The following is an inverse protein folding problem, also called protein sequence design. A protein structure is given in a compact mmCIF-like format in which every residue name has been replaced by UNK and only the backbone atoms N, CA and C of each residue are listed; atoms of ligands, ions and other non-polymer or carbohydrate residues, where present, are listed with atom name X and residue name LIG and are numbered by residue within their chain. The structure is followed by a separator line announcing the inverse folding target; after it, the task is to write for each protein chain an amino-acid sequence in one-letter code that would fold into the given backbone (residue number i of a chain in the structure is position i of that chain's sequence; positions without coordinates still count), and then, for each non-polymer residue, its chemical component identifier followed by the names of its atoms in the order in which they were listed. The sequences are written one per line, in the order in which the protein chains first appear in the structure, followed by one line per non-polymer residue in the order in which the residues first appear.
data_IF_699453794213
#
_entry.id   IF_699453794213
#
_cell.length_a   1.000
_cell.length_b   1.000
_cell.length_c   1.000
_cell.angle_alpha   90.00
_cell.angle_beta   90.00
_cell.angle_gamma   90.00
#
_symmetry.space_group_name_H-M   'P 1'
#
loop_
_entity.id
_entity.type
_entity.pdbx_description
1 polymer ?
#
# COMPACT_ATOMS: atom_id res chain seq x y z
N UNK A 1 -46.47 -16.25 9.42
CA UNK A 1 -45.32 -16.44 8.56
C UNK A 1 -43.98 -16.08 9.15
N UNK A 2 -43.34 -16.54 9.54
CA UNK A 2 -41.64 -16.29 10.02
C UNK A 2 -41.22 -15.88 9.12
N UNK A 3 -40.62 -14.56 9.21
CA UNK A 3 -39.51 -14.56 8.02
C UNK A 3 -37.71 -15.23 8.81
N UNK A 4 -37.49 -16.07 8.54
CA UNK A 4 -36.29 -16.70 8.84
C UNK A 4 -35.31 -15.68 7.99
N UNK A 5 -34.34 -14.72 8.56
CA UNK A 5 -33.70 -14.31 7.92
C UNK A 5 -32.19 -15.03 7.82
N UNK A 6 -31.57 -15.39 6.67
CA UNK A 6 -30.43 -15.85 6.68
C UNK A 6 -29.49 -16.08 8.44
N UNK A 7 -28.82 -16.90 8.32
CA UNK A 7 -27.96 -17.53 9.07
C UNK A 7 -26.59 -16.19 9.14
N UNK A 8 -26.97 -14.84 9.88
CA UNK A 8 -25.60 -13.84 9.70
C UNK A 8 -24.76 -14.71 10.76
N UNK A 9 -23.91 -15.43 9.66
CA UNK A 9 -22.70 -16.03 10.42
C UNK A 9 -21.34 -14.86 10.69
N UNK A 10 -21.86 -14.27 12.17
CA UNK A 10 -21.03 -13.94 12.93
C UNK A 10 -19.81 -13.95 13.11
N UNK A 11 -18.59 -13.74 12.34
CA UNK A 11 -17.36 -14.17 11.76
C UNK A 11 -16.59 -14.24 13.57
N UNK A 12 -16.23 -15.42 13.51
CA UNK A 12 -15.79 -15.60 14.63
C UNK A 12 -14.47 -14.75 15.08
N UNK A 13 -14.07 -13.87 16.12
CA UNK A 13 -13.16 -13.16 17.11
C UNK A 13 -11.65 -13.36 16.29
N UNK A 14 -11.61 -14.80 16.40
CA UNK A 14 -10.39 -15.04 15.46
C UNK A 14 -10.01 -14.75 14.31
N UNK A 15 -10.96 -14.61 13.43
CA UNK A 15 -10.56 -14.47 12.04
C UNK A 15 -10.81 -13.02 11.56
N UNK A 16 -11.56 -12.47 12.58
CA UNK A 16 -11.30 -10.66 12.42
C UNK A 16 -9.99 -10.44 13.06
N UNK A 17 -9.03 -10.96 14.22
CA UNK A 17 -7.62 -10.44 14.56
C UNK A 17 -7.07 -10.71 13.71
N UNK A 18 -7.06 -12.17 12.57
CA UNK A 18 -5.88 -12.39 11.49
C UNK A 18 -6.28 -11.41 10.64
N UNK A 19 -7.40 -10.54 9.87
CA UNK A 19 -7.47 -9.88 8.85
C UNK A 19 -6.65 -8.69 9.65
N UNK A 20 -6.92 -8.07 11.01
CA UNK A 20 -6.76 -6.92 11.69
C UNK A 20 -5.39 -6.67 11.27
N UNK A 21 -4.11 -7.98 11.96
CA UNK A 21 -2.99 -8.32 11.69
C UNK A 21 -2.21 -7.67 10.14
N UNK A 22 -2.89 -9.01 9.52
CA UNK A 22 -2.54 -8.88 7.81
C UNK A 22 -2.87 -7.50 7.45
N UNK A 23 -3.76 -6.43 7.96
CA UNK A 23 -3.85 -5.34 7.61
C UNK A 23 -2.94 -4.30 8.10
N UNK A 24 -2.46 -4.33 9.28
CA UNK A 24 -1.52 -3.88 10.49
C UNK A 24 -0.19 -3.98 9.44
N UNK A 25 -0.01 -5.35 9.05
CA UNK A 25 1.53 -5.19 8.75
C UNK A 25 1.62 -4.81 7.46
N UNK A 26 0.47 -4.90 6.47
CA UNK A 26 0.42 -4.65 5.13
C UNK A 26 0.72 -2.65 5.34
N UNK A 27 -0.42 -2.29 5.93
CA UNK A 27 -0.08 -0.91 6.47
C UNK A 27 1.45 -0.12 7.32
N UNK A 28 1.91 -0.97 7.59
CA UNK A 28 3.41 -0.61 8.05
C UNK A 28 4.34 -0.63 7.10
N UNK A 29 4.46 -2.03 5.94
CA UNK A 29 5.34 -1.96 5.42
C UNK A 29 4.99 -0.49 4.11
N UNK A 30 3.79 -0.25 3.88
CA UNK A 30 3.74 0.51 3.27
C UNK A 30 4.20 2.18 3.69
N UNK A 31 4.01 2.19 5.04
CA UNK A 31 4.20 3.16 5.90
C UNK A 31 5.49 3.53 5.75
N UNK A 32 6.56 1.91 5.98
CA UNK A 32 7.91 2.40 6.07
C UNK A 32 8.31 3.07 4.95
N UNK A 33 8.08 1.99 3.38
CA UNK A 33 8.25 2.40 1.93
C UNK A 33 8.26 3.74 2.17
N UNK A 34 6.63 4.41 1.99
CA UNK A 34 6.86 5.61 1.88
C UNK A 34 7.75 6.33 2.61
N UNK A 35 7.92 6.23 3.78
CA UNK A 35 9.09 6.88 4.71
C UNK A 35 10.25 7.05 4.16
N UNK A 36 10.62 5.89 3.70
CA UNK A 36 12.38 5.52 2.86
C UNK A 36 12.47 6.62 1.60
N UNK A 37 11.38 6.13 1.08
CA UNK A 37 11.41 7.31 -0.50
C UNK A 37 11.13 8.40 -0.56
N UNK A 38 9.93 9.20 0.80
CA UNK A 38 9.32 10.71 0.52
C UNK A 38 10.77 11.33 1.68
N UNK A 39 11.39 11.22 2.75
CA UNK A 39 11.96 11.69 3.81
C UNK A 39 13.24 11.46 3.58
N UNK A 40 13.94 11.13 2.07
CA UNK A 40 15.59 12.01 1.33
C UNK A 40 15.06 13.01 0.82
N UNK A 41 13.93 13.17 0.02
CA UNK A 41 13.72 14.56 -0.07
C UNK A 41 13.64 15.85 0.34
N UNK A 42 13.14 16.15 1.40
CA UNK A 42 13.11 16.73 2.15
C UNK A 42 14.53 17.44 2.66
N UNK A 43 15.54 16.24 2.92
CA UNK A 43 16.82 15.83 3.71
C UNK A 43 17.89 16.42 2.97
N UNK A 44 17.90 16.17 1.56
CA UNK A 44 18.35 16.26 0.48
C UNK A 44 18.70 17.59 -0.31
N UNK A 45 17.21 18.21 -0.59
CA UNK A 45 16.85 19.40 -0.69
C UNK A 45 17.19 20.12 0.22
N UNK A 46 16.98 20.06 1.84
CA UNK A 46 17.18 21.06 2.53
C UNK A 46 18.87 21.17 2.95
N UNK A 47 19.49 20.33 2.82
CA UNK A 47 21.06 20.28 3.29
C UNK A 47 21.92 19.83 2.33
N UNK A 48 21.60 20.04 1.31
CA UNK A 48 22.83 19.39 0.28
C UNK A 48 22.16 20.63 -1.25
N UNK A 49 23.41 20.77 -2.17
CA UNK A 49 22.94 20.60 -3.76
C UNK A 49 22.70 19.53 -4.69
N UNK A 50 22.50 18.31 -4.56
CA UNK A 50 22.48 17.23 -5.09
C UNK A 50 21.35 17.25 -5.91
N UNK A 51 20.52 17.61 -5.67
CA UNK A 51 19.05 18.09 -6.54
C UNK A 51 19.19 18.85 -7.22
N UNK A 52 19.86 19.94 -7.46
CA UNK A 52 20.19 21.19 -7.81
C UNK A 52 20.55 20.60 -9.49
N UNK A 53 21.50 19.50 -9.63
CA UNK A 53 22.44 19.26 -10.51
C UNK A 53 21.94 19.25 -11.59
N UNK A 54 22.11 19.70 -12.63
CA UNK A 54 21.26 19.50 -14.34
C UNK A 54 22.08 18.83 -14.97
N UNK A 55 21.08 17.44 -15.16
CA UNK A 55 21.24 16.69 -15.92
C UNK A 55 21.42 16.84 -17.60
N UNK A 56 20.22 17.46 -17.81
CA UNK A 56 19.76 17.90 -19.42
C UNK A 56 19.17 19.13 -18.95
N UNK A 57 19.09 20.48 -20.03
CA UNK A 57 18.35 21.13 -20.25
C UNK A 57 18.01 22.07 -19.63
N UNK A 58 17.83 22.25 -18.24
CA UNK A 58 16.85 22.56 -16.84
C UNK A 58 16.65 21.46 -16.17
N UNK A 59 16.40 20.05 -16.80
CA UNK A 59 16.09 18.98 -16.14
C UNK A 59 17.16 18.54 -15.15
N UNK A 60 16.95 18.70 -13.51
CA UNK A 60 17.44 18.63 -12.27
C UNK A 60 17.37 17.03 -12.00
N UNK A 61 17.98 16.84 -10.65
CA UNK A 61 18.41 15.52 -10.56
C UNK A 61 17.07 15.15 -9.94
N UNK A 62 16.59 16.36 -9.09
CA UNK A 62 15.44 16.45 -8.29
C UNK A 62 14.01 15.53 -9.19
N UNK A 63 14.49 16.32 -10.33
CA UNK A 63 12.78 15.71 -11.70
C UNK A 63 12.79 13.99 -11.61
N UNK A 64 13.86 13.81 -11.97
CA UNK A 64 14.88 12.08 -12.20
C UNK A 64 14.18 11.29 -10.73
N UNK A 65 14.51 12.24 -9.73
CA UNK A 65 14.16 11.34 -8.26
C UNK A 65 12.62 11.48 -8.37
N UNK A 66 11.90 12.51 -8.56
CA UNK A 66 10.22 12.62 -8.75
C UNK A 66 9.65 11.76 -9.60
N UNK A 67 10.13 10.95 -10.98
CA UNK A 67 9.33 10.05 -11.62
C UNK A 67 10.05 8.85 -11.15
N UNK A 68 10.87 8.47 -10.45
CA UNK A 68 11.40 7.55 -9.21
C UNK A 68 10.52 7.51 -8.59
N UNK A 69 10.09 8.05 -7.58
CA UNK A 69 8.54 8.01 -6.76
C UNK A 69 7.66 7.66 -7.00
N UNK A 70 7.41 8.47 -8.54
CA UNK A 70 5.73 8.04 -9.10
C UNK A 70 5.93 5.99 -9.79
N UNK A 71 6.90 5.84 -10.05
CA UNK A 71 7.20 4.86 -10.02
C UNK A 71 7.20 3.81 -8.98
N UNK A 72 7.54 4.33 -7.86
CA UNK A 72 7.30 3.36 -6.48
C UNK A 72 6.07 3.39 -6.01
N UNK A 73 5.31 4.93 -6.00
CA UNK A 73 4.08 4.67 -5.63
C UNK A 73 2.69 3.59 -6.52
N UNK A 74 2.85 3.25 -7.93
CA UNK A 74 2.58 2.49 -8.85
C UNK A 74 2.74 1.40 -8.30
N UNK A 75 4.23 0.88 -8.12
CA UNK A 75 4.28 -0.43 -7.51
C UNK A 75 4.04 -0.87 -6.61
N UNK A 76 3.59 0.12 -5.40
CA UNK A 76 3.33 -0.05 -3.85
C UNK A 76 1.78 -0.24 -4.09
N UNK A 77 0.89 0.37 -4.80
CA UNK A 77 -0.51 0.75 -4.96
C UNK A 77 -0.72 -0.92 -5.38
N UNK A 78 -0.17 -1.38 -6.46
CA UNK A 78 -0.08 -2.47 -7.04
C UNK A 78 0.02 -3.57 -6.40
N UNK A 79 1.08 -3.74 -5.67
CA UNK A 79 1.25 -4.64 -4.87
C UNK A 79 -0.13 -4.78 -3.40
N UNK A 80 -0.13 -3.65 -2.67
CA UNK A 80 -1.26 -3.83 -2.12
C UNK A 80 -2.78 -3.95 -2.50
N UNK A 81 -3.04 -3.60 -3.78
CA UNK A 81 -4.53 -4.15 -4.54
C UNK A 81 -3.81 -5.97 -4.66
N UNK A 82 -3.26 -6.41 -5.82
CA UNK A 82 -2.64 -7.66 -5.67
C UNK A 82 -2.80 -8.51 -4.18
N UNK A 83 -2.77 -8.07 -3.05
CA UNK A 83 -2.54 -8.72 -1.77
C UNK A 83 -4.28 -8.47 -0.99
N UNK A 84 -4.83 -7.14 -1.14
CA UNK A 84 -6.18 -7.09 -1.45
C UNK A 84 -6.81 -7.88 -1.81
N UNK A 85 -6.99 -7.89 -3.02
CA UNK A 85 -7.59 -9.28 -3.64
C UNK A 85 -7.04 -11.04 -3.42
N UNK A 86 -6.42 -11.22 -3.00
CA UNK A 86 -5.77 -12.30 -2.17
C UNK A 86 -7.06 -12.67 -1.17
N UNK A 87 -6.89 -11.92 -0.17
CA UNK A 87 -7.92 -11.59 1.11
C UNK A 87 -9.01 -11.95 0.34
N UNK A 88 -9.64 -10.90 -0.18
CA UNK A 88 -10.98 -11.56 -0.98
C UNK A 88 -11.46 -12.30 -1.54
N UNK A 89 -10.31 -13.30 -2.24
CA UNK A 89 -10.59 -14.55 -2.71
C UNK A 89 -10.78 -15.70 -1.85
N UNK A 90 -10.34 -15.49 -0.36
CA UNK A 90 -10.38 -16.59 0.52
C UNK A 90 -11.55 -16.28 1.10
N UNK A 91 -12.74 -15.28 1.27
CA UNK A 91 -13.96 -14.33 1.89
C UNK A 91 -14.69 -15.26 0.95
N UNK A 92 -14.93 -14.93 -0.15
CA UNK A 92 -15.43 -16.21 -1.42
C UNK A 92 -15.47 -17.13 -1.75
N UNK A 93 -15.18 -18.06 -1.03
CA UNK A 93 -15.34 -19.30 -1.05
C UNK A 93 -16.98 -20.02 -1.73
N UNK A 94 -17.54 -20.53 -2.59
CA UNK A 94 -18.56 -20.62 -2.71
C UNK A 94 -19.20 -21.94 -1.68
N UNK A 95 -19.68 -21.84 -0.45
CA UNK A 95 -20.92 -22.54 -0.33
C UNK A 95 -21.28 -23.60 -1.17
N UNK A 96 -20.73 -24.97 -1.43
CA UNK A 96 -20.84 -26.15 -2.49
C UNK A 96 -22.63 -25.97 -2.71
N UNK A 97 -22.81 -26.08 -3.39
CA UNK A 97 -24.40 -26.37 -4.24
C UNK A 97 -24.26 -27.94 -4.41
#
# INVERSE_FOLDING_TARGET
MVTSSPPEQVPQNSDLQVLADTRAALTFRLSALVLALFLPLPILGGFTSLLDGVVFSGVTVAWLYAVAQFVVAIVVARYYMARAAELDSRTTSPAKG
#
